data_IF_399789099418
#
_entry.id   IF_399789099418
#
_cell.length_a   1.000
_cell.length_b   1.000
_cell.length_c   1.000
_cell.angle_alpha   90.00
_cell.angle_beta   90.00
_cell.angle_gamma   90.00
#
_symmetry.space_group_name_H-M   'P 1'
#
loop_
_entity.id
_entity.type
_entity.pdbx_description
1 polymer ?
#
# COMPACT_ATOMS: atom_id res chain seq x y z
N UNK A 1 -4.30 15.86 15.00
CA UNK A 1 -4.01 16.28 13.51
C UNK A 1 -2.58 17.22 13.50
N UNK A 2 -2.41 18.61 13.83
CA UNK A 2 -1.48 19.34 13.53
C UNK A 2 0.06 18.55 14.02
N UNK A 3 0.52 17.93 15.14
CA UNK A 3 1.77 17.53 15.54
C UNK A 3 1.68 16.78 14.47
N UNK A 4 1.18 15.78 14.32
CA UNK A 4 1.17 14.33 13.22
C UNK A 4 1.70 15.19 11.75
N UNK A 5 1.10 16.37 11.41
CA UNK A 5 1.37 16.63 10.18
C UNK A 5 2.68 17.38 10.07
N UNK A 6 3.33 18.43 11.18
CA UNK A 6 4.16 19.40 11.13
C UNK A 6 5.30 18.42 11.96
N UNK A 7 5.15 17.04 11.84
CA UNK A 7 6.24 16.05 12.36
C UNK A 7 6.68 15.61 11.01
N UNK A 8 5.69 15.11 9.97
CA UNK A 8 5.28 14.43 8.35
C UNK A 8 6.48 15.47 7.56
N UNK A 9 5.64 16.98 7.63
CA UNK A 9 6.24 17.96 7.05
C UNK A 9 8.03 18.00 7.05
N UNK A 10 8.56 18.26 8.63
CA UNK A 10 9.73 18.04 9.00
C UNK A 10 10.66 16.64 8.63
N UNK A 11 9.88 15.90 8.42
CA UNK A 11 10.83 14.56 8.16
C UNK A 11 10.94 14.14 6.59
N UNK A 12 9.86 14.93 5.94
CA UNK A 12 9.69 15.18 4.58
C UNK A 12 10.96 16.22 4.06
N UNK A 13 11.02 17.58 4.87
CA UNK A 13 12.06 18.59 4.24
C UNK A 13 13.27 17.75 4.82
N UNK A 14 13.54 16.94 5.55
CA UNK A 14 15.17 16.56 5.71
C UNK A 14 15.33 15.73 4.72
N UNK A 15 14.49 14.46 4.51
CA UNK A 15 14.57 13.99 3.63
C UNK A 15 15.18 14.35 2.63
N UNK A 16 14.12 15.21 1.78
CA UNK A 16 14.29 15.71 0.12
C UNK A 16 15.80 16.79 0.61
N UNK A 17 15.90 17.47 1.10
CA UNK A 17 17.12 18.46 1.50
C UNK A 17 18.10 17.57 1.90
N UNK A 18 18.30 16.39 2.43
CA UNK A 18 19.07 15.44 2.20
C UNK A 18 19.47 15.00 1.27
N UNK A 19 18.72 14.25 0.31
CA UNK A 19 18.26 13.98 -1.06
C UNK A 19 18.95 14.52 -2.26
N UNK A 20 18.73 16.08 -1.93
CA UNK A 20 19.49 17.24 -2.83
C UNK A 20 21.29 17.22 -2.26
N UNK A 21 20.94 17.26 -1.18
CA UNK A 21 22.70 17.18 -0.71
C UNK A 21 23.79 16.40 -1.43
N UNK A 22 23.04 15.14 -1.77
CA UNK A 22 24.14 13.59 -2.24
C UNK A 22 23.95 13.95 -3.96
N UNK A 23 23.03 14.92 -4.19
CA UNK A 23 23.00 14.90 -5.53
C UNK A 23 21.77 14.03 -6.67
N UNK A 24 20.99 13.69 -5.34
CA UNK A 24 19.72 13.27 -5.93
C UNK A 24 18.16 14.37 -6.59
N UNK A 25 17.73 13.93 -7.63
CA UNK A 25 16.62 15.29 -7.82
C UNK A 25 15.54 14.55 -7.08
N UNK A 26 14.98 15.61 -5.74
CA UNK A 26 13.69 15.24 -5.39
C UNK A 26 12.75 15.49 -6.22
N UNK A 27 12.47 15.80 -7.26
CA UNK A 27 11.77 15.98 -8.27
C UNK A 27 11.48 15.05 -9.09
N UNK A 28 12.66 13.92 -9.52
CA UNK A 28 12.73 12.66 -10.08
C UNK A 28 12.59 11.75 -8.79
N UNK A 29 12.21 11.87 -7.38
CA UNK A 29 12.01 11.07 -6.07
C UNK A 29 10.46 11.15 -6.72
N UNK A 30 9.63 11.93 -6.64
CA UNK A 30 8.60 12.33 -6.37
C UNK A 30 8.11 11.76 -7.65
N UNK A 31 8.16 11.61 -8.86
CA UNK A 31 7.60 11.73 -9.69
C UNK A 31 8.07 9.96 -10.25
N UNK A 32 9.09 9.48 -10.48
CA UNK A 32 9.70 7.94 -10.89
C UNK A 32 9.40 7.03 -9.47
N UNK A 33 9.53 7.09 -8.03
CA UNK A 33 8.89 6.57 -7.10
C UNK A 33 7.93 6.73 -6.17
N UNK A 34 7.55 8.09 -5.86
CA UNK A 34 6.62 8.45 -4.95
C UNK A 34 5.22 8.19 -5.71
N UNK A 35 5.03 8.92 -6.74
CA UNK A 35 3.66 8.57 -7.27
C UNK A 35 3.21 7.43 -8.05
N UNK A 36 4.08 6.63 -8.29
CA UNK A 36 4.20 5.32 -8.86
C UNK A 36 3.54 4.15 -8.04
N UNK A 37 4.50 4.73 -7.01
CA UNK A 37 4.06 3.98 -5.48
C UNK A 37 2.66 4.18 -5.15
N UNK A 38 2.20 4.86 -5.09
CA UNK A 38 1.28 5.72 -4.58
C UNK A 38 -0.28 5.04 -5.82
N UNK A 39 0.21 5.18 -6.84
CA UNK A 39 -0.80 5.26 -7.77
C UNK A 39 -0.87 3.25 -7.74
N UNK A 40 -0.11 2.30 -7.89
CA UNK A 40 0.50 1.24 -7.24
C UNK A 40 -0.78 0.69 -6.12
N UNK A 41 -0.76 1.19 -5.04
CA UNK A 41 -1.31 0.77 -3.87
C UNK A 41 -2.96 1.60 -4.06
N UNK A 42 -3.12 2.36 -4.95
CA UNK A 42 -4.71 2.78 -5.56
C UNK A 42 -5.16 1.42 -6.25
N UNK A 43 -4.67 1.04 -7.01
CA UNK A 43 -4.85 -0.09 -8.62
C UNK A 43 -4.96 -1.16 -6.99
N UNK A 44 -4.31 -1.33 -6.17
CA UNK A 44 -4.32 -2.34 -5.31
C UNK A 44 -5.42 -2.81 -4.42
N UNK A 45 -6.42 -1.06 -3.98
CA UNK A 45 -7.04 -0.68 -3.24
C UNK A 45 -8.49 -1.04 -4.31
N UNK A 46 -8.56 -0.83 -5.25
CA UNK A 46 -9.64 -1.26 -6.22
C UNK A 46 -9.65 -2.35 -6.67
N UNK A 47 -8.80 -3.60 -6.52
CA UNK A 47 -8.74 -5.04 -6.88
C UNK A 47 -9.39 -5.32 -5.77
N UNK A 48 -8.39 -4.88 -4.39
CA UNK A 48 -9.38 -5.57 -3.06
C UNK A 48 -10.74 -5.83 -2.40
N UNK A 49 -11.47 -4.34 -3.37
CA UNK A 49 -12.67 -3.93 -3.20
C UNK A 49 -14.03 -4.01 -4.15
N UNK A 50 -15.30 -4.33 -3.99
CA UNK A 50 -16.33 -4.45 -5.14
C UNK A 50 -17.22 -3.59 -4.53
N UNK A 51 -18.30 -2.81 -4.83
CA UNK A 51 -19.38 -2.62 -4.80
C UNK A 51 -20.40 -3.53 -4.29
N UNK A 52 -20.78 -3.04 -3.39
CA UNK A 52 -22.18 -4.32 -3.23
C UNK A 52 -22.74 -3.89 -1.61
N UNK A 53 -23.96 -3.67 -1.84
CA UNK A 53 -25.04 -3.59 -0.67
C UNK A 53 -24.52 -3.96 0.97
N UNK A 54 -24.38 -5.30 0.85
CA UNK A 54 -23.97 -5.75 1.80
C UNK A 54 -22.72 -5.47 2.61
N UNK A 55 -22.24 -4.86 3.16
CA UNK A 55 -20.75 -4.85 3.54
C UNK A 55 -19.69 -5.38 3.44
N UNK A 56 -20.21 -6.77 3.65
CA UNK A 56 -19.25 -8.13 4.37
C UNK A 56 -19.32 -8.52 2.80
N UNK A 57 -19.67 -8.24 1.55
CA UNK A 57 -19.46 -8.79 0.39
C UNK A 57 -18.73 -7.81 -0.30
N UNK A 58 -18.11 -6.69 0.29
CA UNK A 58 -17.39 -5.83 -0.33
C UNK A 58 -15.89 -6.10 -0.21
N UNK A 59 -15.77 -7.26 0.55
CA UNK A 59 -14.27 -7.72 0.40
C UNK A 59 -13.94 -8.48 -0.67
N UNK A 60 -12.95 -8.99 -1.58
CA UNK A 60 -12.30 -9.45 -2.69
C UNK A 60 -11.50 -10.65 -2.45
N UNK A 61 -11.41 -11.73 -2.96
CA UNK A 61 -10.24 -12.67 -3.37
C UNK A 61 -9.91 -12.11 -4.60
N UNK A 62 -8.40 -12.05 -5.21
CA UNK A 62 -7.81 -11.93 -6.65
C UNK A 62 -6.68 -13.47 -6.56
N UNK A 63 -7.00 -14.25 -6.63
CA UNK A 63 -6.25 -15.35 -7.29
C UNK A 63 -4.75 -14.73 -7.92
N UNK A 64 -4.29 -14.00 -7.65
CA UNK A 64 -2.74 -13.32 -8.63
C UNK A 64 -2.00 -14.19 -8.31
N UNK A 65 -0.48 -14.42 -9.57
CA UNK A 65 0.20 -14.86 -9.36
C UNK A 65 1.68 -14.48 -8.45
N UNK A 66 2.54 -14.85 -7.89
CA UNK A 66 3.56 -15.28 -6.95
C UNK A 66 4.21 -13.19 -7.42
N UNK A 67 4.41 -12.80 -8.76
CA UNK A 67 4.96 -11.17 -8.50
C UNK A 67 4.06 -10.82 -7.38
N UNK A 68 2.81 -10.56 -8.01
CA UNK A 68 1.80 -9.62 -7.07
C UNK A 68 1.06 -10.09 -5.86
N UNK A 69 1.72 -11.13 -5.36
CA UNK A 69 1.34 -11.48 -4.17
C UNK A 69 2.43 -11.11 -3.44
N UNK A 70 3.45 -11.07 -3.57
CA UNK A 70 4.92 -10.94 -3.42
C UNK A 70 4.75 -9.16 -2.82
N UNK A 71 4.40 -8.46 -3.96
CA UNK A 71 4.28 -7.34 -3.99
C UNK A 71 3.56 -6.30 -3.10
N UNK A 72 2.41 -7.25 -3.39
CA UNK A 72 1.14 -6.64 -2.28
C UNK A 72 0.72 -7.49 -1.05
N UNK A 73 2.52 -8.26 -0.58
CA UNK A 73 2.22 -9.15 0.61
C UNK A 73 1.19 -10.11 0.74
N UNK A 74 0.54 -10.14 -0.02
CA UNK A 74 -0.53 -11.95 -0.28
C UNK A 74 -1.87 -11.16 0.45
N UNK A 75 -1.61 -9.55 0.46
CA UNK A 75 -3.01 -8.93 0.45
C UNK A 75 -4.37 -9.00 -0.82
N UNK A 76 -3.88 -9.75 -1.65
CA UNK A 76 -4.91 -10.05 -2.95
C UNK A 76 -5.45 -11.34 -2.24
N UNK A 77 -5.60 -11.77 -0.99
CA UNK A 77 -6.47 -12.51 0.03
C UNK A 77 -7.16 -12.10 0.80
N UNK A 78 -7.96 -10.86 0.42
CA UNK A 78 -8.33 -9.36 1.19
C UNK A 78 -9.50 -9.63 1.95
N UNK A 79 -10.29 -10.65 1.73
CA UNK A 79 -11.70 -11.07 2.26
C UNK A 79 -10.96 -12.20 3.70
N UNK A 80 -9.94 -13.13 3.18
CA UNK A 80 -9.48 -14.01 4.57
C UNK A 80 -8.93 -13.07 5.23
N UNK A 81 -7.75 -11.72 5.15
CA UNK A 81 -7.72 -10.47 5.76
C UNK A 81 -8.80 -10.27 6.78
N UNK A 82 -9.95 -9.74 6.19
CA UNK A 82 -10.87 -8.79 7.10
C UNK A 82 -11.46 -10.20 7.66
N UNK A 83 -11.86 -11.29 7.60
CA UNK A 83 -12.48 -11.88 8.65
C UNK A 83 -11.48 -13.03 9.02
N UNK A 84 -10.44 -12.88 9.53
CA UNK A 84 -9.18 -13.09 10.23
C UNK A 84 -7.77 -12.35 10.46
N UNK A 85 -8.09 -10.58 10.94
CA UNK A 85 -7.09 -9.82 11.23
C UNK A 85 -5.70 -9.66 11.55
N UNK A 86 -6.06 -10.49 12.61
CA UNK A 86 -4.99 -11.20 13.49
C UNK A 86 -3.84 -12.17 12.62
N UNK A 87 -4.12 -12.78 11.74
CA UNK A 87 -3.05 -13.26 10.78
C UNK A 87 -2.01 -12.41 10.13
N UNK A 88 -1.07 -12.97 10.40
CA UNK A 88 0.49 -12.37 9.49
C UNK A 88 0.22 -12.47 7.77
N UNK A 89 0.53 -11.55 6.87
CA UNK A 89 0.14 -11.48 5.81
C UNK A 89 0.63 -13.01 4.85
N UNK A 90 1.82 -13.03 5.52
CA UNK A 90 2.24 -14.35 4.93
C UNK A 90 1.74 -16.11 5.28
N UNK A 91 1.08 -15.68 6.18
CA UNK A 91 -0.44 -16.44 6.26
C UNK A 91 -1.73 -17.00 5.56
N UNK A 92 -2.07 -15.77 4.86
CA UNK A 92 -3.38 -15.37 4.16
C UNK A 92 -3.33 -16.11 3.58
N UNK A 93 -2.74 -17.14 2.56
CA UNK A 93 -3.00 -17.59 1.14
C UNK A 93 -3.33 -19.27 1.66
N UNK A 94 -2.67 -19.57 2.88
CA UNK A 94 -2.57 -20.79 3.14
C UNK A 94 -4.18 -21.50 4.55
N UNK A 95 -4.89 -20.11 4.13
CA UNK A 95 -5.68 -20.01 5.03
C UNK A 95 -7.22 -19.86 3.96
N UNK A 96 -6.85 -19.48 2.56
CA UNK A 96 -7.64 -19.67 1.58
C UNK A 96 -7.98 -21.09 1.23
#
# INVERSE_FOLDING_TARGET
AIAMWSLHLLLLTGLLTWMAAQGFSPLWFVLAVSYPALALTKVRSFLEHRAADDPLARSVINEAGLPWRALFLNLNYHAVHHDLPGVPWYALRQLY
#
